data_IF_566339430575
#
_entry.id   IF_566339430575
#
_cell.length_a   1.000
_cell.length_b   1.000
_cell.length_c   1.000
_cell.angle_alpha   90.00
_cell.angle_beta   90.00
_cell.angle_gamma   90.00
#
_symmetry.space_group_name_H-M   'P 1'
#
loop_
_entity.id
_entity.type
_entity.pdbx_description
1 polymer ?
#
# COMPACT_ATOMS: atom_id res chain seq x y z
N UNK A 1 -8.77 28.99 -0.28
CA UNK A 1 -8.76 27.88 0.99
C UNK A 1 -7.99 27.26 1.63
N UNK A 2 -7.83 26.68 2.53
CA UNK A 2 -6.48 25.82 2.97
C UNK A 2 -6.54 24.64 2.82
N UNK A 3 -5.17 24.57 1.95
CA UNK A 3 -4.66 23.27 1.74
C UNK A 3 -3.99 22.48 2.84
N UNK A 4 -4.08 21.48 3.21
CA UNK A 4 -3.00 20.51 4.52
C UNK A 4 -2.52 19.89 3.42
N UNK A 5 -0.66 19.72 3.58
CA UNK A 5 -0.28 19.05 2.71
C UNK A 5 0.77 17.73 3.96
N UNK A 6 0.48 16.49 3.36
CA UNK A 6 1.80 15.92 3.87
C UNK A 6 2.68 14.72 3.30
N UNK A 7 3.53 14.30 3.77
CA UNK A 7 4.13 12.77 3.42
C UNK A 7 3.43 11.75 3.23
N UNK A 8 3.34 11.24 2.33
CA UNK A 8 2.71 9.69 1.90
C UNK A 8 3.14 8.41 3.08
N UNK A 9 2.76 8.79 4.07
CA UNK A 9 2.98 7.85 5.31
C UNK A 9 2.00 8.20 6.49
N UNK A 10 1.48 6.91 6.81
CA UNK A 10 0.39 7.06 7.61
C UNK A 10 0.41 7.80 8.89
N UNK A 11 1.38 7.94 10.07
CA UNK A 11 1.75 8.99 10.62
C UNK A 11 1.30 10.18 10.23
N UNK A 12 1.87 10.79 9.10
CA UNK A 12 1.47 12.36 8.36
C UNK A 12 0.41 12.40 8.14
N UNK A 13 -0.19 11.55 7.45
CA UNK A 13 -1.49 11.50 7.07
C UNK A 13 -2.70 11.45 8.26
N UNK A 14 -2.57 10.70 9.53
CA UNK A 14 -3.32 11.14 10.37
C UNK A 14 -2.68 12.49 11.30
N UNK A 15 -1.90 12.94 11.05
CA UNK A 15 -1.20 14.68 12.09
C UNK A 15 -2.21 15.08 11.04
N UNK A 16 -1.77 15.29 9.70
CA UNK A 16 -2.67 16.52 8.50
C UNK A 16 -3.62 16.34 8.75
N UNK A 17 -5.22 14.91 9.01
CA UNK A 17 -6.30 15.26 9.42
C UNK A 17 -6.42 15.84 11.09
N UNK A 18 -6.06 15.83 11.85
CA UNK A 18 -5.81 16.13 13.29
C UNK A 18 -5.85 17.61 13.03
N UNK A 19 -4.70 18.01 12.12
CA UNK A 19 -4.56 19.57 12.34
C UNK A 19 -5.86 20.57 11.36
N UNK A 20 -6.23 20.06 10.34
CA UNK A 20 -7.12 20.44 9.64
C UNK A 20 -8.13 20.62 10.00
N UNK A 21 -8.74 19.21 11.40
CA UNK A 21 -9.89 19.50 11.97
C UNK A 21 -10.14 20.08 12.80
N UNK A 22 -9.37 20.59 12.93
CA UNK A 22 -8.80 21.73 14.25
C UNK A 22 -9.39 23.04 13.50
N UNK A 23 -8.88 23.44 12.25
CA UNK A 23 -9.22 24.88 11.79
C UNK A 23 -10.66 24.97 11.17
N UNK A 24 -10.81 23.07 10.75
CA UNK A 24 -11.94 22.98 10.21
C UNK A 24 -13.60 23.13 11.43
N UNK A 25 -13.26 23.78 12.05
CA UNK A 25 -14.15 23.49 13.24
C UNK A 25 -14.30 25.22 13.25
N UNK A 26 -13.19 26.13 12.84
CA UNK A 26 -13.60 27.04 13.31
C UNK A 26 -13.68 28.23 11.50
N UNK A 27 -13.26 27.51 10.73
CA UNK A 27 -13.44 28.29 9.59
C UNK A 27 -14.99 27.21 8.58
N UNK A 28 -15.36 26.07 8.50
CA UNK A 28 -16.03 24.94 8.14
C UNK A 28 -14.88 24.16 7.31
N UNK A 29 -15.38 22.77 7.24
CA UNK A 29 -14.91 22.07 6.40
C UNK A 29 -14.55 21.69 5.57
N UNK A 30 -15.76 23.03 4.66
CA UNK A 30 -15.68 23.11 2.87
C UNK A 30 -14.17 23.58 2.71
N UNK A 31 -14.18 24.54 3.38
CA UNK A 31 -12.95 25.15 3.19
C UNK A 31 -11.37 24.66 3.42
N UNK A 32 -11.43 23.63 3.37
CA UNK A 32 -10.35 22.72 4.08
C UNK A 32 -10.32 21.82 2.87
N UNK A 33 -8.81 21.63 2.33
CA UNK A 33 -8.92 20.32 1.51
C UNK A 33 -7.50 19.92 1.91
N UNK A 34 -7.05 18.61 1.50
CA UNK A 34 -6.11 17.66 1.79
C UNK A 34 -5.31 17.06 0.92
N UNK A 35 -4.11 16.81 0.45
CA UNK A 35 -3.49 16.67 -0.32
C UNK A 35 -2.29 15.70 -0.12
N UNK A 36 -1.84 14.50 -0.34
CA UNK A 36 -0.41 14.04 -0.29
C UNK A 36 0.44 14.70 -1.02
N UNK A 37 2.08 14.99 -0.66
CA UNK A 37 3.17 15.43 -1.10
C UNK A 37 3.37 14.39 -2.39
N UNK A 38 4.37 14.77 -3.37
CA UNK A 38 4.29 16.02 -3.56
C UNK A 38 3.17 16.87 -4.66
N UNK A 39 3.02 18.18 -4.30
CA UNK A 39 2.14 18.88 -5.25
C UNK A 39 2.94 19.33 -6.24
N UNK A 40 2.02 18.75 -7.45
CA UNK A 40 3.08 19.27 -9.14
C UNK A 40 2.11 20.27 -9.12
N UNK A 41 1.00 20.75 -8.67
CA UNK A 41 0.12 22.00 -9.50
C UNK A 41 -0.34 22.63 -7.93
N UNK A 42 0.32 23.67 -7.80
CA UNK A 42 -0.33 24.96 -7.21
C UNK A 42 -1.14 25.96 -7.48
N UNK A 43 -1.99 26.14 -6.81
CA UNK A 43 -3.07 27.48 -6.98
C UNK A 43 -2.61 29.06 -6.42
N UNK A 44 -2.98 29.72 -7.01
CA UNK A 44 -2.03 30.94 -6.53
C UNK A 44 -3.16 31.69 -4.94
N UNK A 45 -3.81 31.26 -5.18
CA UNK A 45 -5.52 31.86 -4.42
C UNK A 45 -5.57 30.69 -3.26
N UNK A 46 -4.88 29.98 -2.88
CA UNK A 46 -4.94 28.92 -1.85
C UNK A 46 -3.65 28.86 -1.34
N UNK A 47 -4.00 28.81 0.06
CA UNK A 47 -2.93 28.85 1.18
C UNK A 47 -2.12 27.29 1.82
N UNK A 48 -1.22 26.99 1.33
CA UNK A 48 -0.58 25.51 1.66
C UNK A 48 0.22 25.81 2.58
N UNK A 49 -0.36 24.49 3.83
CA UNK A 49 -0.19 24.32 5.11
C UNK A 49 0.53 22.69 5.31
N UNK A 50 2.36 22.74 5.14
CA UNK A 50 2.76 21.47 5.11
C UNK A 50 2.84 21.15 6.77
N UNK A 51 2.52 19.51 7.26
CA UNK A 51 2.32 19.07 8.35
C UNK A 51 3.16 17.87 8.44
N UNK A 52 4.20 17.82 8.98
CA UNK A 52 4.76 16.85 9.49
C UNK A 52 4.51 15.70 10.21
N UNK A 53 4.71 14.84 10.10
CA UNK A 53 4.24 13.68 11.39
C UNK A 53 4.37 14.02 13.25
N UNK A 54 3.16 13.68 13.63
CA UNK A 54 3.15 13.70 15.03
C UNK A 54 2.55 12.41 15.65
N UNK A 55 3.31 11.71 16.06
CA UNK A 55 2.83 10.23 16.59
C UNK A 55 1.24 10.65 18.10
N UNK A 56 1.75 11.28 18.73
CA UNK A 56 0.84 11.97 19.68
C UNK A 56 -0.75 11.92 19.19
N UNK A 57 -0.51 12.91 17.88
CA UNK A 57 -1.76 13.72 17.04
C UNK A 57 -2.13 12.52 16.54
N UNK A 58 -1.67 11.72 15.59
CA UNK A 58 -1.56 10.62 14.59
C UNK A 58 -2.66 9.33 15.71
N UNK A 59 -2.14 8.92 17.22
CA UNK A 59 -2.82 8.05 17.52
C UNK A 59 -3.74 8.28 18.15
N UNK A 60 -4.34 9.28 18.79
CA UNK A 60 -5.28 10.33 19.11
C UNK A 60 -6.24 10.11 17.84
N UNK A 61 -5.91 10.72 16.53
CA UNK A 61 -6.82 10.02 15.51
C UNK A 61 -7.10 9.21 15.36
N UNK A 62 -6.04 8.12 15.18
CA UNK A 62 -6.68 6.65 15.04
C UNK A 62 -7.41 6.22 16.55
N UNK A 63 -7.43 6.20 17.31
CA UNK A 63 -8.09 5.93 18.52
C UNK A 63 -9.79 6.52 18.58
N UNK A 64 -9.85 8.13 18.21
CA UNK A 64 -10.78 8.20 17.66
C UNK A 64 -11.72 7.40 17.26
N UNK A 65 -11.46 7.21 15.97
CA UNK A 65 -11.72 6.54 15.04
C UNK A 65 -12.15 5.01 15.24
N UNK A 66 -11.41 4.32 16.19
CA UNK A 66 -11.70 3.30 16.57
C UNK A 66 -12.89 3.19 17.99
N UNK A 67 -12.66 4.22 18.56
CA UNK A 67 -13.81 4.00 19.86
C UNK A 67 -14.97 5.19 19.19
N UNK A 68 -14.84 5.77 18.62
CA UNK A 68 -16.24 6.68 17.92
C UNK A 68 -16.96 5.95 16.66
N UNK A 69 -16.11 5.38 15.63
CA UNK A 69 -16.91 5.18 14.90
C UNK A 69 -16.53 3.42 14.88
N UNK A 70 -15.65 2.77 14.50
CA UNK A 70 -15.24 0.98 14.71
C UNK A 70 -13.80 0.99 14.14
N UNK A 71 -13.49 -0.16 14.62
CA UNK A 71 -12.06 -0.87 14.39
C UNK A 71 -12.58 -1.50 12.71
N UNK A 72 -13.09 -1.90 12.27
CA UNK A 72 -13.64 -1.91 10.77
C UNK A 72 -14.04 -0.49 10.20
N UNK A 73 -13.87 0.74 10.76
CA UNK A 73 -13.95 1.79 9.93
C UNK A 73 -12.45 2.20 10.02
N UNK A 74 -11.35 2.14 11.03
CA UNK A 74 -10.20 2.25 10.76
C UNK A 74 -9.59 1.46 9.89
N UNK A 75 -9.94 -0.09 9.84
CA UNK A 75 -9.21 -1.13 8.84
C UNK A 75 -9.41 -0.05 7.27
N UNK A 76 -10.82 0.18 6.89
CA UNK A 76 -10.72 1.04 5.59
C UNK A 76 -9.59 2.48 5.46
N UNK A 77 -9.92 3.06 6.80
CA UNK A 77 -8.72 4.23 6.43
C UNK A 77 -7.33 3.95 6.06
N UNK A 78 -6.99 2.57 7.26
CA UNK A 78 -5.86 2.39 6.95
C UNK A 78 -5.51 1.41 5.45
N UNK A 79 -6.26 0.89 4.84
CA UNK A 79 -5.84 0.77 3.74
C UNK A 79 -6.10 2.17 2.83
N UNK A 80 -6.99 2.85 2.79
CA UNK A 80 -6.95 3.84 1.80
C UNK A 80 -6.22 4.85 1.75
N UNK A 81 -5.30 4.66 3.11
CA UNK A 81 -3.51 5.46 3.16
C UNK A 81 -2.98 4.71 2.42
N UNK A 82 -2.86 3.77 2.39
CA UNK A 82 -1.61 3.11 1.13
C UNK A 82 -1.58 3.58 0.25
N UNK A 83 -3.27 3.57 -0.37
CA UNK A 83 -3.72 3.90 -2.25
C UNK A 83 -2.82 5.55 -2.71
N UNK A 84 -2.47 4.47 -3.97
CA UNK A 84 -1.48 5.66 -5.02
C UNK A 84 -2.83 6.65 -5.46
N UNK A 85 -3.97 6.77 -5.23
CA UNK A 85 -4.79 7.59 -5.97
C UNK A 85 -4.57 9.01 -5.03
N UNK A 86 -4.72 9.62 -5.76
CA UNK A 86 -4.21 11.51 -5.25
C UNK A 86 -5.12 11.70 -4.87
N UNK A 87 -6.50 11.21 -4.55
CA UNK A 87 -7.66 12.03 -3.95
C UNK A 87 -7.86 11.00 -2.41
N UNK A 88 -6.91 10.44 -2.07
CA UNK A 88 -7.30 9.39 -1.04
C UNK A 88 -6.96 9.67 0.02
N UNK A 89 -6.42 10.79 0.59
CA UNK A 89 -6.10 11.54 1.98
C UNK A 89 -7.20 12.53 1.61
N UNK A 90 -7.76 13.49 0.83
CA UNK A 90 -9.48 14.00 0.97
C UNK A 90 -10.78 12.81 0.85
N UNK A 91 -10.66 11.68 0.42
CA UNK A 91 -11.86 10.73 0.73
C UNK A 91 -11.55 10.25 2.25
N UNK A 92 -10.36 10.08 2.58
CA UNK A 92 -10.56 9.48 4.12
C UNK A 92 -10.71 10.77 5.36
N UNK A 93 -10.58 12.37 4.57
CA UNK A 93 -11.28 13.31 5.55
C UNK A 93 -12.77 13.04 5.69
N UNK A 94 -13.12 12.95 4.65
CA UNK A 94 -14.88 13.23 3.88
C UNK A 94 -15.25 11.84 4.84
N UNK A 95 -14.74 10.67 4.32
CA UNK A 95 -15.36 9.54 4.95
C UNK A 95 -15.31 9.81 6.86
N UNK A 96 -14.21 10.47 7.30
CA UNK A 96 -14.52 10.55 8.39
C UNK A 96 -15.49 11.55 9.22
N UNK A 97 -15.48 12.79 8.34
CA UNK A 97 -16.35 13.51 8.68
C UNK A 97 -18.30 12.88 8.48
N UNK A 98 -18.21 11.64 8.09
CA UNK A 98 -19.57 11.43 7.90
C UNK A 98 -19.74 10.20 9.03
N UNK A 99 -18.62 9.67 8.94
CA UNK A 99 -18.03 8.48 10.15
C UNK A 99 -18.76 9.08 12.04
N UNK A 100 -18.04 9.95 11.83
CA UNK A 100 -18.10 10.85 13.25
C UNK A 100 -19.55 11.10 14.02
N UNK A 101 -19.71 11.73 12.54
CA UNK A 101 -21.61 11.80 12.76
C UNK A 101 -22.60 10.74 12.90
N UNK A 102 -22.47 9.44 12.11
CA UNK A 102 -23.40 8.36 11.91
C UNK A 102 -22.61 7.11 13.14
N UNK A 103 -21.33 7.17 13.68
CA UNK A 103 -20.56 6.18 14.08
C UNK A 103 -20.94 4.78 13.47
N UNK A 104 -20.54 3.39 14.16
CA UNK A 104 -20.11 2.18 14.05
C UNK A 104 -21.18 2.20 12.47
N UNK A 105 -22.71 2.53 12.47
CA UNK A 105 -23.12 2.26 10.83
C UNK A 105 -22.63 2.66 9.80
N UNK A 106 -21.76 3.47 9.38
CA UNK A 106 -21.06 4.50 8.47
C UNK A 106 -20.55 3.18 7.38
N UNK A 107 -20.34 2.25 7.38
CA UNK A 107 -20.29 1.47 6.51
C UNK A 107 -21.25 0.36 5.73
N UNK A 108 -22.13 0.63 6.00
CA UNK A 108 -23.54 0.43 5.47
C UNK A 108 -24.37 1.32 4.80
N UNK A 109 -23.63 2.48 4.95
CA UNK A 109 -24.27 3.40 4.17
C UNK A 109 -23.80 3.83 2.63
N UNK A 110 -24.21 2.66 1.90
CA UNK A 110 -23.37 2.58 0.53
C UNK A 110 -24.34 3.50 -0.70
N UNK A 111 -24.98 4.09 -0.01
CA UNK A 111 -26.08 5.36 -0.91
C UNK A 111 -25.12 6.75 -0.92
N UNK A 112 -24.48 7.04 0.55
CA UNK A 112 -22.87 8.18 0.32
C UNK A 112 -22.03 8.09 -0.74
N UNK A 113 -21.67 9.11 -1.06
CA UNK A 113 -20.74 9.06 -2.42
C UNK A 113 -19.35 8.56 -1.25
N UNK A 114 -19.43 9.25 -0.10
CA UNK A 114 -17.82 9.29 0.60
C UNK A 114 -17.61 8.04 1.28
N UNK A 115 -18.20 7.17 1.82
CA UNK A 115 -18.38 5.87 2.03
C UNK A 115 -18.17 5.20 0.75
N UNK A 116 -18.77 4.96 -0.32
CA UNK A 116 -18.62 4.24 -1.66
C UNK A 116 -17.11 4.41 -1.69
N UNK A 117 -16.45 5.62 -1.62
CA UNK A 117 -15.01 5.77 -1.90
C UNK A 117 -14.15 5.29 -1.18
N UNK A 118 -14.10 5.74 0.06
CA UNK A 118 -13.62 4.21 0.79
C UNK A 118 -13.19 2.97 0.53
N UNK A 119 -14.73 2.74 0.29
CA UNK A 119 -15.01 0.97 -0.07
C UNK A 119 -14.19 0.89 -1.46
N UNK A 120 -13.75 1.89 -2.26
CA UNK A 120 -13.26 1.53 -3.54
C UNK A 120 -11.68 1.01 -3.41
N UNK A 121 -11.40 2.09 -2.72
CA UNK A 121 -10.22 2.09 -1.92
C UNK A 121 -9.64 1.32 -1.05
N UNK A 122 -10.15 0.64 -0.64
CA UNK A 122 -10.05 -0.33 0.70
C UNK A 122 -10.05 -1.64 -0.54
N UNK A 123 -10.90 -1.86 -1.59
CA UNK A 123 -10.78 -3.27 -2.40
C UNK A 123 -9.86 -3.04 -3.34
N UNK A 124 -9.19 -1.76 -3.79
CA UNK A 124 -8.22 -1.71 -4.74
C UNK A 124 -7.16 -1.71 -4.40
N UNK A 125 -6.99 -1.45 -3.05
CA UNK A 125 -5.53 -1.85 -2.18
C UNK A 125 -5.31 -3.15 -1.89
N UNK A 126 -6.56 -3.75 -1.37
CA UNK A 126 -6.75 -5.23 -1.14
C UNK A 126 -6.55 -6.47 -1.97
N UNK A 127 -7.39 -5.66 -3.30
CA UNK A 127 -6.67 -6.37 -4.75
C UNK A 127 -5.59 -6.54 -5.35
N UNK A 128 -5.24 -5.66 -5.12
CA UNK A 128 -3.38 -5.36 -5.17
C UNK A 128 -2.58 -6.28 -4.38
N UNK A 129 -2.70 -6.29 -2.93
CA UNK A 129 -1.91 -6.87 -2.46
C UNK A 129 -2.23 -8.00 -2.43
N UNK A 130 -3.26 -8.91 -2.28
CA UNK A 130 -4.08 -9.96 -3.09
C UNK A 130 -3.34 -10.68 -4.58
N UNK A 131 -2.87 -9.52 -5.33
CA UNK A 131 -2.10 -10.36 -6.82
C UNK A 131 -0.87 -10.58 -6.37
N UNK A 132 -0.07 -9.55 -5.51
CA UNK A 132 1.08 -9.64 -5.58
C UNK A 132 1.44 -11.15 -4.23
N UNK A 133 0.39 -11.20 -3.56
CA UNK A 133 1.10 -12.66 -2.50
C UNK A 133 1.03 -14.19 -3.50
N UNK A 134 -0.07 -14.09 -4.77
CA UNK A 134 -0.27 -14.87 -5.86
C UNK A 134 1.28 -15.21 -6.59
N UNK A 135 1.79 -13.84 -6.93
CA UNK A 135 2.83 -13.20 -7.77
C UNK A 135 3.81 -13.08 -7.96
N UNK A 136 3.89 -12.94 -6.37
CA UNK A 136 6.00 -12.56 -5.79
C UNK A 136 6.65 -14.03 -5.90
N UNK A 137 7.84 -13.79 -6.65
CA UNK A 137 8.56 -14.95 -6.68
C UNK A 137 9.84 -14.83 -6.12
N UNK A 138 10.25 -15.64 -5.11
CA UNK A 138 11.50 -15.01 -4.24
C UNK A 138 12.88 -16.20 -5.00
N UNK A 139 13.68 -15.37 -5.11
CA UNK A 139 15.24 -16.27 -5.64
C UNK A 139 15.96 -15.94 -4.24
N UNK A 140 16.61 -17.33 -4.33
CA UNK A 140 17.69 -17.20 -3.28
C UNK A 140 19.15 -16.69 -3.09
N UNK A 141 19.38 -16.17 -2.72
CA UNK A 141 20.76 -15.48 -2.13
C UNK A 141 21.63 -16.23 -1.09
N UNK A 142 22.40 -17.00 -1.59
CA UNK A 142 23.71 -17.89 -1.24
C UNK A 142 22.71 -18.83 -0.59
N UNK A 143 21.61 -19.12 -1.04
CA UNK A 143 20.84 -20.55 -0.07
C UNK A 143 20.73 -20.22 1.47
N UNK A 144 20.59 -19.06 1.87
CA UNK A 144 20.68 -18.29 3.09
C UNK A 144 19.42 -17.37 3.28
N UNK A 145 18.95 -16.54 2.14
CA UNK A 145 18.08 -15.17 2.33
C UNK A 145 17.29 -15.48 1.12
N UNK A 146 16.12 -15.62 0.94
CA UNK A 146 14.76 -14.98 0.14
C UNK A 146 14.79 -13.86 0.03
N UNK A 147 14.84 -13.65 -1.49
CA UNK A 147 14.38 -11.87 -1.71
C UNK A 147 13.37 -11.96 -3.20
N UNK A 148 12.47 -10.89 -2.79
CA UNK A 148 11.36 -10.88 -3.83
C UNK A 148 11.07 -9.24 -4.29
N UNK A 149 11.10 -8.91 -5.42
CA UNK A 149 11.14 -7.94 -5.93
C UNK A 149 9.57 -7.17 -6.38
N UNK A 150 9.15 -6.62 -6.02
CA UNK A 150 7.78 -5.80 -6.21
C UNK A 150 8.08 -4.36 -6.88
N UNK A 151 6.81 -4.10 -8.14
CA UNK A 151 6.68 -2.82 -8.64
C UNK A 151 5.40 -2.57 -8.02
N UNK A 152 4.42 -2.27 -6.75
CA UNK A 152 2.99 -2.40 -6.55
C UNK A 152 3.45 -0.29 -6.78
N UNK A 153 2.14 -0.43 -7.30
CA UNK A 153 1.29 1.29 -7.25
C UNK A 153 1.06 1.61 -5.97
N UNK A 154 0.25 0.87 -4.73
CA UNK A 154 -0.13 1.08 -3.36
C UNK A 154 0.99 0.57 -2.81
N UNK A 155 0.87 1.29 -1.83
CA UNK A 155 2.21 0.78 -0.45
C UNK A 155 1.83 -0.38 0.18
N UNK A 156 2.06 -1.54 -0.41
CA UNK A 156 0.85 -3.20 0.27
C UNK A 156 2.43 -3.67 0.31
N UNK A 157 3.45 -3.94 0.63
CA UNK A 157 4.38 -4.71 0.48
C UNK A 157 4.42 -5.43 2.29
N UNK A 158 4.31 -4.36 3.18
CA UNK A 158 3.71 -4.82 4.28
C UNK A 158 2.09 -5.36 4.49
N UNK A 159 1.63 -5.76 3.77
CA UNK A 159 0.08 -6.52 3.75
C UNK A 159 0.62 -7.74 2.95
N UNK A 160 1.74 -7.65 1.90
CA UNK A 160 2.33 -8.70 1.30
C UNK A 160 2.76 -9.81 2.57
N UNK A 161 3.82 -8.45 3.24
CA UNK A 161 4.55 -9.35 3.72
C UNK A 161 4.25 -10.58 4.93
N UNK A 162 3.10 -9.76 5.50
CA UNK A 162 2.12 -10.55 6.93
C UNK A 162 1.69 -11.92 6.35
N UNK A 163 1.50 -12.25 4.80
CA UNK A 163 1.35 -13.19 4.32
C UNK A 163 2.11 -13.91 4.05
N UNK A 164 3.55 -13.86 3.31
CA UNK A 164 4.33 -14.53 3.85
C UNK A 164 5.24 -15.27 5.65
N UNK A 165 5.04 -14.13 5.94
CA UNK A 165 5.42 -14.09 7.57
C UNK A 165 4.88 -15.26 7.82
N UNK A 166 3.38 -15.89 7.79
CA UNK A 166 2.21 -17.15 7.92
C UNK A 166 2.93 -18.55 7.48
N UNK A 167 3.51 -18.41 6.00
CA UNK A 167 3.62 -19.06 5.44
C UNK A 167 5.42 -19.87 5.07
N UNK A 168 5.85 -18.70 5.56
CA UNK A 168 7.79 -18.73 5.74
C UNK A 168 8.22 -18.24 6.96
N UNK A 169 7.86 -19.01 8.24
CA UNK A 169 8.09 -17.94 9.50
C UNK A 169 9.63 -18.10 9.87
N UNK A 170 10.32 -19.53 9.27
CA UNK A 170 11.03 -20.30 9.47
C UNK A 170 12.73 -19.70 8.76
N UNK A 171 12.43 -19.14 7.92
CA UNK A 171 13.14 -18.85 6.86
C UNK A 171 13.41 -16.99 6.87
N UNK A 172 14.69 -16.71 6.34
CA UNK A 172 14.96 -15.43 6.48
C UNK A 172 14.60 -14.78 4.98
N UNK A 173 13.40 -13.46 5.00
CA UNK A 173 13.46 -13.04 3.60
C UNK A 173 13.05 -11.77 3.77
N UNK A 174 13.43 -11.26 2.22
CA UNK A 174 12.60 -9.60 1.94
C UNK A 174 11.85 -9.56 0.91
N UNK A 175 10.94 -8.88 1.08
CA UNK A 175 10.46 -8.18 0.04
C UNK A 175 10.69 -6.70 -0.40
N UNK A 176 11.00 -6.30 -1.14
CA UNK A 176 11.50 -4.88 -2.03
C UNK A 176 10.43 -4.18 -2.71
N UNK A 177 9.96 -2.96 -2.45
CA UNK A 177 9.14 -2.12 -3.56
C UNK A 177 10.30 -1.16 -4.36
N UNK A 178 10.59 -1.58 -5.31
CA UNK A 178 11.24 -0.48 -6.14
C UNK A 178 10.85 0.54 -6.34
N UNK A 179 9.63 0.79 -6.40
CA UNK A 179 8.84 2.25 -7.20
C UNK A 179 9.07 3.22 -5.25
N UNK A 180 9.14 2.45 -3.79
CA UNK A 180 9.48 3.36 -2.75
C UNK A 180 10.73 3.18 -2.50
N UNK A 181 11.85 2.43 -2.76
CA UNK A 181 13.26 1.70 -2.35
C UNK A 181 13.40 1.66 -1.20
N UNK A 182 11.85 0.71 -0.68
CA UNK A 182 11.65 0.18 1.31
C UNK A 182 11.42 -1.43 1.01
N UNK A 183 11.57 -1.95 2.04
CA UNK A 183 11.75 -3.60 1.84
C UNK A 183 11.20 -3.93 3.32
N UNK A 184 10.44 -4.77 3.12
CA UNK A 184 9.42 -5.71 4.49
C UNK A 184 10.71 -6.38 4.78
N UNK A 185 11.26 -6.82 5.83
CA UNK A 185 12.58 -7.71 6.02
C UNK A 185 11.76 -8.16 7.37
N UNK A 186 11.98 -10.18 7.19
CA UNK A 186 11.28 -11.06 7.85
C UNK A 186 12.63 -12.06 8.58
N UNK A 187 13.11 -11.51 9.52
CA UNK A 187 14.07 -12.32 10.24
C UNK A 187 13.68 -13.89 10.78
N UNK A 188 14.25 -14.96 10.36
CA UNK A 188 13.83 -15.97 10.97
C UNK A 188 13.09 -16.14 12.30
N UNK A 189 12.04 -16.84 12.82
CA UNK A 189 10.90 -16.80 13.96
C UNK A 189 10.59 -15.51 14.53
N UNK A 190 10.65 -14.45 13.64
CA UNK A 190 10.56 -12.87 14.29
C UNK A 190 9.57 -12.13 13.63
N UNK A 191 9.00 -10.86 13.68
CA UNK A 191 8.51 -10.11 13.42
C UNK A 191 9.01 -9.02 12.16
N UNK A 192 7.91 -9.25 11.16
CA UNK A 192 8.47 -8.00 9.94
C UNK A 192 8.35 -7.05 10.69
N UNK A 193 9.67 -6.07 9.74
CA UNK A 193 9.67 -4.48 9.51
C UNK A 193 10.04 -3.84 8.43
N UNK A 194 9.59 -2.63 8.42
CA UNK A 194 9.84 -1.96 6.98
C UNK A 194 10.99 -1.31 7.20
N UNK A 195 11.94 -1.56 5.84
CA UNK A 195 13.23 -0.94 6.38
C UNK A 195 13.15 0.37 5.27
N UNK A 196 13.64 1.53 4.97
CA UNK A 196 13.93 2.27 4.06
C UNK A 196 15.37 1.96 3.24
N UNK A 197 15.53 1.77 2.16
CA UNK A 197 16.75 1.55 1.74
C UNK A 197 17.19 2.67 0.99
N UNK A 198 18.84 2.44 1.52
CA UNK A 198 19.74 3.61 1.15
C UNK A 198 19.91 3.33 -0.89
N UNK A 199 20.20 4.29 -1.57
CA UNK A 199 20.76 3.88 -2.94
C UNK A 199 21.50 3.15 -3.12
N UNK A 200 22.44 2.86 -2.63
CA UNK A 200 23.38 1.49 -2.54
C UNK A 200 23.40 0.53 -2.41
N UNK A 201 22.42 0.38 -0.93
CA UNK A 201 21.16 -0.69 -0.77
C UNK A 201 20.75 -1.24 -1.63
N UNK A 202 19.94 -0.29 -2.35
CA UNK A 202 18.65 -0.79 -3.59
C UNK A 202 19.78 -1.37 -4.44
N UNK A 203 20.44 -0.26 -5.15
CA UNK A 203 21.21 -1.24 -6.67
C UNK A 203 22.00 -2.30 -6.55
N UNK A 204 22.57 -2.72 -5.18
CA UNK A 204 22.92 -4.25 -4.54
C UNK A 204 22.17 -5.30 -4.15
N UNK A 205 20.82 -5.16 -3.82
CA UNK A 205 19.79 -5.68 -4.26
C UNK A 205 18.94 -6.47 -5.21
N UNK A 206 18.72 -4.99 -5.92
CA UNK A 206 18.80 -4.89 -7.47
C UNK A 206 19.29 -5.80 -8.63
N UNK A 207 20.60 -6.10 -8.43
CA UNK A 207 22.05 -7.23 -9.06
C UNK A 207 21.29 -8.37 -8.46
N UNK A 208 20.60 -8.81 -7.75
CA UNK A 208 20.04 -10.21 -7.20
C UNK A 208 18.96 -11.04 -7.95
N UNK A 209 18.73 -10.04 -8.96
CA UNK A 209 17.64 -10.11 -9.89
C UNK A 209 18.15 -10.77 -10.85
N UNK A 210 19.60 -10.15 -10.80
CA UNK A 210 19.91 -10.99 -12.54
C UNK A 210 20.39 -12.74 -12.28
N UNK A 211 20.31 -12.87 -11.33
CA UNK A 211 21.19 -14.25 -10.56
C UNK A 211 20.11 -15.28 -10.77
N UNK A 212 20.00 -16.21 -11.55
CA UNK A 212 19.37 -17.00 -11.66
C UNK A 212 19.69 -18.43 -10.96
N UNK A 213 18.46 -18.67 -9.78
CA UNK A 213 19.34 -19.17 -8.85
C UNK A 213 18.52 -21.10 -9.89
N UNK A 214 19.13 -22.25 -9.06
CA UNK A 214 18.87 -23.69 -9.90
C UNK A 214 16.80 -23.94 -9.70
N UNK A 215 16.54 -23.55 -8.55
CA UNK A 215 15.17 -23.56 -8.60
C UNK A 215 14.28 -22.66 -9.91
N UNK A 216 14.80 -21.29 -10.06
CA UNK A 216 14.01 -20.66 -10.97
C UNK A 216 14.22 -21.17 -12.69
N UNK A 217 15.66 -22.08 -12.71
CA UNK A 217 15.21 -23.25 -13.86
C UNK A 217 14.60 -23.63 -14.26
N UNK A 218 14.42 -24.60 -13.24
CA UNK A 218 13.27 -25.43 -12.81
C UNK A 218 12.27 -24.92 -13.01
N UNK A 219 11.49 -23.89 -12.08
CA UNK A 219 10.45 -23.28 -12.56
C UNK A 219 9.57 -22.72 -13.37
N UNK A 220 10.71 -22.39 -14.43
CA UNK A 220 10.81 -22.09 -15.81
C UNK A 220 9.93 -23.13 -16.64
N UNK A 221 11.16 -24.63 -16.44
CA UNK A 221 10.86 -25.37 -17.22
C UNK A 221 9.36 -26.05 -16.75
N UNK A 222 8.97 -25.97 -15.44
CA UNK A 222 7.65 -26.67 -14.96
C UNK A 222 6.90 -25.81 -15.88
N UNK A 223 6.67 -24.46 -15.89
CA UNK A 223 5.91 -23.65 -16.03
C UNK A 223 5.02 -24.04 -17.66
N UNK A 224 6.56 -24.09 -18.38
CA UNK A 224 6.18 -24.10 -19.83
C UNK A 224 5.75 -26.05 -20.33
N UNK A 225 5.63 -26.56 -19.33
CA UNK A 225 6.03 -28.31 -19.79
C UNK A 225 4.27 -28.32 -19.39
N UNK A 226 3.87 -27.89 -18.13
CA UNK A 226 2.46 -27.89 -17.35
C UNK A 226 1.20 -27.45 -18.61
N UNK A 227 1.83 -26.33 -19.67
CA UNK A 227 0.78 -25.77 -20.48
C UNK A 227 -0.15 -26.28 -21.13
N UNK A 228 -1.04 -26.31 -21.14
CA UNK A 228 -1.98 -26.98 -22.38
C UNK A 228 -2.44 -26.07 -23.55
N UNK A 229 -1.95 -26.28 -24.23
CA UNK A 229 -2.21 -25.02 -25.32
C UNK A 229 -3.44 -25.11 -25.67
N UNK A 230 -4.69 -26.26 -25.55
CA UNK A 230 -5.66 -26.06 -25.84
C UNK A 230 -6.65 -25.37 -24.96
N UNK A 231 -5.93 -24.39 -24.01
CA UNK A 231 -6.52 -23.98 -22.98
C UNK A 231 -5.85 -22.84 -23.00
N UNK A 232 -5.09 -22.44 -23.43
CA UNK A 232 -4.22 -21.04 -23.26
C UNK A 232 -5.53 -19.94 -24.17
N UNK A 233 -5.35 -18.91 -23.27
CA UNK A 233 -6.24 -17.92 -22.85
C UNK A 233 -5.65 -16.73 -22.62
N UNK A 234 -4.99 -16.09 -23.30
CA UNK A 234 -4.09 -14.86 -23.45
C UNK A 234 -4.80 -13.58 -22.75
N UNK A 235 -6.03 -13.44 -22.83
CA UNK A 235 -7.07 -12.22 -22.41
C UNK A 235 -7.29 -12.53 -21.37
N UNK A 236 -7.78 -13.70 -20.89
CA UNK A 236 -8.14 -14.24 -19.66
C UNK A 236 -6.71 -14.21 -19.10
N UNK A 237 -5.39 -14.38 -19.55
CA UNK A 237 -4.16 -14.56 -18.30
C UNK A 237 -3.75 -12.76 -18.37
N UNK A 238 -4.16 -11.94 -19.33
CA UNK A 238 -3.76 -10.33 -19.26
C UNK A 238 -4.86 -9.76 -17.86
N UNK A 239 -6.37 -10.09 -18.00
CA UNK A 239 -7.53 -9.31 -17.11
C UNK A 239 -6.74 -10.46 -15.57
N UNK A 240 -6.32 -11.90 -15.18
CA UNK A 240 -5.99 -11.88 -14.36
C UNK A 240 -4.55 -11.43 -13.57
N UNK A 241 -3.80 -11.76 -14.25
CA UNK A 241 -2.40 -10.92 -14.36
C UNK A 241 -1.73 -10.18 -14.92
N UNK A 242 -2.35 -8.87 -14.81
CA UNK A 242 -1.58 -7.11 -15.77
C UNK A 242 -0.04 -7.47 -16.17
N UNK A 243 0.24 -7.25 -17.21
CA UNK A 243 1.44 -7.42 -17.77
C UNK A 243 2.67 -6.50 -16.89
N UNK A 244 2.07 -4.97 -16.28
CA UNK A 244 2.69 -4.47 -15.50
C UNK A 244 3.07 -5.00 -14.51
N UNK A 245 2.60 -6.17 -14.09
CA UNK A 245 2.93 -6.99 -12.60
C UNK A 245 3.72 -8.29 -13.01
N UNK A 246 4.24 -8.60 -14.22
CA UNK A 246 4.67 -9.32 -14.68
C UNK A 246 6.18 -9.32 -14.35
N UNK A 247 6.75 -8.01 -14.18
CA UNK A 247 8.07 -7.65 -14.51
C UNK A 247 8.97 -8.50 -13.50
N UNK A 248 8.61 -8.67 -12.34
CA UNK A 248 9.72 -9.52 -11.75
C UNK A 248 8.95 -11.42 -11.58
N UNK A 249 8.09 -11.58 -12.45
CA UNK A 249 7.86 -13.14 -12.84
C UNK A 249 8.69 -13.78 -13.68
N UNK A 250 9.58 -14.89 -13.08
CA UNK A 250 10.75 -15.39 -13.95
C UNK A 250 10.23 -16.11 -15.29
N UNK A 251 8.51 -16.51 -15.10
CA UNK A 251 8.34 -16.99 -15.84
C UNK A 251 8.08 -16.82 -16.91
N UNK A 252 7.38 -15.49 -17.01
CA UNK A 252 7.89 -14.18 -18.61
C UNK A 252 9.01 -13.52 -18.91
N UNK A 253 9.96 -13.73 -17.96
CA UNK A 253 11.13 -13.16 -18.77
C UNK A 253 11.29 -14.37 -19.64
N UNK A 254 12.00 -14.05 -20.59
CA UNK A 254 13.24 -14.58 -21.81
C UNK A 254 14.24 -14.75 -21.37
#
# INVERSE_FOLDING_TARGET
MKIYTCKDRLEDIMTCIYDAWADALLIGHDQIRLKKEPIFQATLLDEYIHVDGDSFKAEKVTRSIRRDISSRAYLYVYYASLSAEEDALQAIYNFLRVGFSMGAGVLENYTNPHVMRIIELYRSVGNESHHFREFARFQSLDGRVYVSHLEPKSDVIMLVGRHFADRMPSEYWMIVDDNRKTACIHPKDGENYLRYLTGGEFEALRKTEEYEDEYTGMWKTFFHTIGIKERENYVCQRNLFPIWKRKHAVEFKE
#
